data_IF_729070143357
#
_entry.id   IF_729070143357
#
_cell.length_a   1.000
_cell.length_b   1.000
_cell.length_c   1.000
_cell.angle_alpha   90.00
_cell.angle_beta   90.00
_cell.angle_gamma   90.00
#
_symmetry.space_group_name_H-M   'P 1'
#
loop_
_entity.id
_entity.type
_entity.pdbx_description
1 polymer ?
#
# COMPACT_ATOMS: atom_id res chain seq x y z
N UNK A 1 10.98 -4.30 0.09
CA UNK A 1 12.24 -3.90 0.02
C UNK A 1 13.23 -4.61 0.56
N UNK A 2 14.55 -4.88 0.45
CA UNK A 2 15.39 -5.71 0.83
C UNK A 2 16.85 -4.74 1.48
N UNK A 3 18.16 -4.49 1.76
CA UNK A 3 19.17 -4.64 1.78
C UNK A 3 19.90 -3.68 0.36
N UNK A 4 19.65 -3.72 -0.49
CA UNK A 4 19.58 -3.43 -1.91
C UNK A 4 19.04 -2.06 -2.64
N UNK A 5 17.64 -2.02 -1.71
CA UNK A 5 16.39 -0.88 -1.77
C UNK A 5 15.19 -1.75 -2.24
N UNK A 6 14.32 -0.74 -3.42
CA UNK A 6 13.25 -1.39 -4.36
C UNK A 6 13.37 -2.78 -5.05
N UNK A 7 13.16 -4.14 -4.33
CA UNK A 7 13.37 -4.92 -4.97
C UNK A 7 11.81 -5.23 -5.91
N UNK A 8 11.07 -4.61 -5.66
CA UNK A 8 9.42 -4.62 -6.74
C UNK A 8 8.35 -3.74 -5.89
N UNK A 9 7.67 -3.32 -6.78
CA UNK A 9 6.03 -2.03 -6.86
C UNK A 9 5.09 -2.62 -7.53
N UNK A 10 3.98 -2.93 -7.02
CA UNK A 10 2.75 -3.51 -7.66
C UNK A 10 1.71 -2.67 -7.05
N UNK A 11 0.55 -2.24 -8.48
CA UNK A 11 -0.93 -1.91 -7.78
C UNK A 11 -1.20 -3.44 -7.35
N UNK A 12 -2.39 -3.02 -5.83
CA UNK A 12 -2.99 -3.99 -5.43
C UNK A 12 -3.87 -4.74 -6.57
N UNK A 13 -4.10 -5.91 -6.55
CA UNK A 13 -4.51 -6.50 -7.26
C UNK A 13 -6.08 -6.94 -6.54
N UNK A 14 -7.26 -6.87 -8.02
CA UNK A 14 -8.92 -6.50 -7.55
C UNK A 14 -9.00 -7.19 -8.39
N UNK A 15 -10.08 -8.08 -7.57
CA UNK A 15 -11.26 -8.40 -8.37
C UNK A 15 -12.67 -7.88 -8.60
N UNK A 16 -13.56 -8.00 -9.74
CA UNK A 16 -14.94 -7.81 -9.17
C UNK A 16 -15.72 -8.33 -7.93
N UNK A 17 -16.26 -7.10 -7.61
CA UNK A 17 -17.19 -7.37 -6.35
C UNK A 17 -18.69 -8.51 -6.95
N UNK A 18 -18.86 -9.72 -6.27
CA UNK A 18 -19.31 -10.46 -6.56
C UNK A 18 -21.16 -9.87 -6.56
N UNK A 19 -21.57 -9.97 -7.36
CA UNK A 19 -23.42 -9.43 -8.16
C UNK A 19 -23.22 -7.90 -8.06
N UNK A 20 -21.80 -7.48 -7.93
CA UNK A 20 -22.00 -5.77 -8.37
C UNK A 20 -22.73 -5.37 -9.89
N UNK A 21 -23.90 -4.73 -9.48
CA UNK A 21 -24.56 -4.81 -11.10
C UNK A 21 -23.85 -3.09 -11.72
N UNK A 22 -24.39 -2.56 -13.17
CA UNK A 22 -23.91 -1.96 -13.83
C UNK A 22 -23.40 -0.23 -13.04
N UNK A 23 -24.77 -0.04 -12.06
CA UNK A 23 -24.78 1.15 -11.42
C UNK A 23 -23.77 1.13 -9.83
N UNK A 24 -23.03 0.02 -9.35
CA UNK A 24 -22.10 0.20 -8.00
C UNK A 24 -21.58 1.06 -8.09
N UNK A 25 -21.53 1.62 -7.26
CA UNK A 25 -20.45 2.71 -6.51
C UNK A 25 -18.84 2.00 -6.59
N UNK A 26 -19.12 1.03 -5.90
CA UNK A 26 -17.48 -0.11 -5.31
C UNK A 26 -18.22 -1.27 -7.01
N UNK A 27 -17.19 -1.28 -7.59
CA UNK A 27 -16.86 -2.42 -8.11
C UNK A 27 -16.17 -3.44 -7.95
N UNK A 28 -15.17 -3.24 -7.37
CA UNK A 28 -13.80 -4.30 -7.12
C UNK A 28 -13.31 -4.42 -5.85
N UNK A 29 -13.33 -5.09 -5.15
CA UNK A 29 -12.70 -5.52 -4.43
C UNK A 29 -11.10 -6.09 -4.05
N UNK A 30 -10.09 -6.07 -3.61
CA UNK A 30 -8.94 -6.62 -3.01
C UNK A 30 -9.07 -8.29 -3.65
N UNK A 31 -8.26 -8.67 -4.41
CA UNK A 31 -8.02 -9.75 -4.76
C UNK A 31 -7.19 -10.55 -3.72
N UNK A 32 -7.66 -11.02 -2.56
CA UNK A 32 -7.00 -11.81 -0.97
C UNK A 32 -6.26 -12.99 -2.04
N UNK A 33 -6.39 -13.68 -2.92
CA UNK A 33 -5.70 -14.79 -3.09
C UNK A 33 -4.57 -14.24 -3.79
N UNK A 34 -5.10 -13.66 -5.06
CA UNK A 34 -4.29 -13.06 -5.75
C UNK A 34 -2.80 -12.18 -5.58
N UNK A 35 -3.36 -11.53 -4.10
CA UNK A 35 -2.38 -10.37 -3.01
C UNK A 35 -1.38 -11.33 -2.31
N UNK A 36 -1.99 -12.59 -1.73
CA UNK A 36 -1.06 -13.73 -0.88
C UNK A 36 -0.27 -14.62 -2.12
N UNK A 37 -0.55 -14.61 -3.06
CA UNK A 37 0.56 -15.02 -4.49
C UNK A 37 1.31 -14.10 -5.05
N UNK A 38 0.98 -12.66 -4.74
CA UNK A 38 1.91 -11.94 -5.06
C UNK A 38 3.13 -11.54 -4.39
N UNK A 39 3.16 -11.23 -2.90
CA UNK A 39 3.58 -11.26 -1.52
C UNK A 39 4.50 -12.45 -1.77
N UNK A 40 3.79 -13.95 -1.79
CA UNK A 40 4.68 -14.89 -1.56
C UNK A 40 5.84 -14.91 -2.65
N UNK A 41 5.14 -14.62 -3.59
CA UNK A 41 6.71 -14.38 -5.24
C UNK A 41 7.44 -13.50 -4.68
N UNK A 42 7.06 -12.72 -4.18
CA UNK A 42 8.29 -10.91 -3.84
C UNK A 42 8.88 -11.37 -2.80
N UNK A 43 8.55 -12.37 -1.95
CA UNK A 43 8.99 -12.45 -0.42
C UNK A 43 9.07 -13.65 0.17
N UNK A 44 9.70 -14.54 -0.87
CA UNK A 44 9.83 -16.33 -0.47
C UNK A 44 10.57 -16.77 1.13
N UNK A 45 9.79 -17.21 1.30
CA UNK A 45 9.91 -18.31 2.60
C UNK A 45 11.24 -18.36 2.90
N UNK A 46 12.15 -19.09 1.77
CA UNK A 46 13.39 -19.13 1.99
C UNK A 46 14.20 -18.09 2.45
N UNK A 47 13.42 -16.82 2.27
CA UNK A 47 14.54 -15.66 2.42
C UNK A 47 14.04 -14.85 3.96
N UNK A 48 12.99 -15.85 4.32
CA UNK A 48 12.97 -15.13 5.74
C UNK A 48 11.11 -14.61 6.05
N UNK A 49 10.66 -14.18 7.11
CA UNK A 49 9.22 -13.71 7.15
C UNK A 49 9.91 -11.74 7.11
N UNK A 50 8.92 -11.00 6.32
CA UNK A 50 8.99 -9.84 5.89
C UNK A 50 8.32 -9.04 7.01
N UNK A 51 8.93 -8.02 7.53
CA UNK A 51 7.63 -7.00 8.27
C UNK A 51 6.87 -5.99 7.79
N UNK A 52 5.43 -6.06 7.82
CA UNK A 52 4.76 -5.28 6.84
C UNK A 52 4.33 -3.85 7.49
N UNK A 53 4.34 -2.76 7.05
CA UNK A 53 4.12 -1.68 7.64
C UNK A 53 3.13 -1.06 6.62
N UNK A 54 1.87 -0.71 7.18
CA UNK A 54 0.26 -0.85 6.54
C UNK A 54 -0.01 1.10 7.05
N UNK A 55 -0.14 2.12 6.09
CA UNK A 55 -0.82 2.95 6.17
C UNK A 55 -1.95 2.89 7.10
N UNK A 56 -2.17 3.60 8.28
CA UNK A 56 -3.53 3.76 9.53
C UNK A 56 -4.36 4.24 8.63
N UNK A 57 -5.64 3.63 8.44
CA UNK A 57 -6.64 4.40 7.50
C UNK A 57 -7.50 4.59 8.66
N UNK A 58 -8.87 5.65 8.75
CA UNK A 58 -10.00 5.78 9.34
C UNK A 58 -11.09 6.44 8.75
N UNK A 59 -12.26 5.95 9.13
CA UNK A 59 -13.40 6.36 8.69
C UNK A 59 -13.79 8.30 8.80
N UNK A 60 -13.73 8.70 7.74
CA UNK A 60 -14.37 9.80 8.18
C UNK A 60 -15.58 10.27 7.26
N UNK A 61 -16.47 10.91 8.39
CA UNK A 61 -17.86 11.23 8.42
C UNK A 61 -18.11 12.58 7.06
N UNK A 62 -19.20 12.60 6.90
CA UNK A 62 -19.31 14.30 6.35
C UNK A 62 -20.14 14.30 4.85
N UNK A 63 -20.20 15.16 4.30
CA UNK A 63 -21.25 15.94 3.50
C UNK A 63 -20.41 15.30 1.85
N UNK A 64 -19.29 15.27 2.08
CA UNK A 64 -18.48 15.00 1.18
C UNK A 64 -17.55 13.68 0.85
N UNK A 65 -17.87 12.68 1.69
CA UNK A 65 -17.42 11.56 2.01
C UNK A 65 -18.63 10.02 2.05
N UNK A 66 -18.95 9.88 0.98
CA UNK A 66 -19.86 8.82 0.67
C UNK A 66 -19.50 7.15 1.24
N UNK A 67 -20.65 6.53 2.32
CA UNK A 67 -20.60 5.64 3.36
C UNK A 67 -20.03 4.56 2.30
N UNK A 68 -20.62 4.43 1.43
CA UNK A 68 -19.91 3.18 0.52
C UNK A 68 -18.36 3.02 -0.02
N UNK A 69 -17.80 4.45 -0.01
CA UNK A 69 -16.16 5.22 -0.31
C UNK A 69 -16.21 4.27 1.01
N UNK A 70 -15.81 4.99 2.44
CA UNK A 70 -15.59 4.34 3.34
C UNK A 70 -15.82 3.00 4.18
N UNK A 71 -17.03 2.23 3.15
CA UNK A 71 -16.76 1.13 3.78
C UNK A 71 -15.84 0.01 2.81
N UNK A 72 -15.28 0.74 1.64
CA UNK A 72 -14.76 0.22 0.28
C UNK A 72 -13.13 0.73 1.04
N UNK A 73 -13.04 1.45 2.04
CA UNK A 73 -11.58 1.97 2.33
C UNK A 73 -11.39 0.55 3.48
N UNK A 74 -12.04 0.47 4.41
CA UNK A 74 -12.31 -0.85 5.60
C UNK A 74 -11.94 -1.88 4.81
N UNK A 75 -12.66 -1.98 4.02
CA UNK A 75 -12.90 -3.75 3.38
C UNK A 75 -11.50 -3.58 2.58
N UNK A 76 -10.66 -3.14 2.01
CA UNK A 76 -9.27 -3.13 1.60
C UNK A 76 -8.49 -3.52 2.58
N UNK A 77 -8.83 -2.93 3.43
CA UNK A 77 -7.95 -2.69 4.94
C UNK A 77 -8.24 -4.37 5.44
N UNK A 78 -9.23 -4.61 5.78
CA UNK A 78 -9.12 -6.08 6.40
C UNK A 78 -8.98 -7.17 5.85
N UNK A 79 -9.17 -6.92 4.49
CA UNK A 79 -8.70 -8.10 3.40
C UNK A 79 -7.07 -8.18 3.02
N UNK A 80 -6.24 -6.92 3.29
CA UNK A 80 -4.47 -6.70 3.36
C UNK A 80 -4.47 -7.23 4.81
N UNK A 81 -5.04 -7.37 5.84
CA UNK A 81 -4.32 -7.74 7.00
C UNK A 81 -4.76 -9.22 7.24
N UNK A 82 -5.72 -9.41 6.74
CA UNK A 82 -6.42 -10.87 6.95
C UNK A 82 -5.33 -11.86 6.08
N UNK A 83 -4.84 -11.21 4.98
CA UNK A 83 -3.50 -12.24 4.21
C UNK A 83 -2.34 -11.65 5.02
N UNK A 84 -2.02 -10.67 5.31
CA UNK A 84 -0.71 -11.10 6.10
C UNK A 84 -0.71 -11.35 7.39
N UNK A 85 -1.49 -11.69 8.19
CA UNK A 85 -2.49 -12.80 9.50
C UNK A 85 -2.16 -13.82 8.95
N UNK A 86 -2.45 -14.21 8.10
CA UNK A 86 -2.98 -15.62 7.68
C UNK A 86 -1.49 -16.37 7.34
N UNK A 87 -0.65 -15.23 6.63
CA UNK A 87 0.89 -15.37 6.12
C UNK A 87 1.98 -15.72 7.86
N UNK A 88 1.41 -15.06 8.49
CA UNK A 88 2.16 -14.42 9.90
C UNK A 88 3.60 -13.95 9.51
N UNK A 89 3.17 -12.79 8.98
CA UNK A 89 4.19 -11.83 8.95
C UNK A 89 3.84 -10.37 9.60
N UNK A 90 4.87 -10.11 10.38
CA UNK A 90 4.67 -8.76 11.26
C UNK A 90 3.90 -7.68 11.00
N UNK A 91 3.40 -7.11 11.45
CA UNK A 91 2.35 -5.77 10.83
C UNK A 91 2.24 -4.95 11.77
N UNK A 92 2.46 -3.91 11.46
CA UNK A 92 2.71 -2.78 12.00
C UNK A 92 1.91 -1.75 11.29
N UNK A 93 0.67 -1.15 11.96
CA UNK A 93 -0.17 0.20 11.11
C UNK A 93 0.71 1.77 11.64
N UNK A 94 0.96 2.01 10.49
CA UNK A 94 1.61 3.85 10.88
C UNK A 94 0.72 4.51 10.59
N UNK A 95 0.53 5.88 10.85
CA UNK A 95 -0.25 7.16 11.03
C UNK A 95 0.89 7.59 9.48
N UNK A 96 -0.11 8.15 8.86
CA UNK A 96 0.69 8.80 7.64
C UNK A 96 1.38 10.16 7.77
N UNK A 97 1.38 10.78 9.36
CA UNK A 97 1.84 12.08 9.56
C UNK A 97 3.13 11.60 9.98
N UNK A 98 3.31 10.21 10.74
CA UNK A 98 4.51 10.03 11.26
C UNK A 98 5.25 10.04 10.07
N UNK A 99 5.16 8.88 9.14
CA UNK A 99 5.98 8.47 7.73
C UNK A 99 6.88 9.61 7.02
N UNK A 100 5.22 10.83 6.72
CA UNK A 100 5.23 11.74 5.83
C UNK A 100 6.32 13.04 6.38
N UNK A 101 6.09 13.11 7.74
CA UNK A 101 6.97 14.17 8.59
C UNK A 101 8.23 14.09 7.96
N UNK A 102 9.22 12.88 7.94
CA UNK A 102 10.68 12.57 7.58
C UNK A 102 10.93 13.05 6.04
N UNK A 103 10.02 12.57 5.38
CA UNK A 103 10.08 13.58 3.98
C UNK A 103 9.34 14.97 3.80
N UNK A 104 8.86 15.55 4.64
CA UNK A 104 8.67 16.79 3.90
C UNK A 104 6.89 16.83 3.56
N UNK A 105 6.23 15.55 2.99
CA UNK A 105 5.50 15.78 2.79
C UNK A 105 3.92 15.81 3.46
N UNK A 106 2.72 16.33 2.71
CA UNK A 106 1.63 16.85 2.54
C UNK A 106 0.85 16.27 1.67
N UNK A 107 -0.49 17.19 1.29
CA UNK A 107 -1.40 16.42 0.45
C UNK A 107 -0.71 16.38 -0.89
N UNK A 108 0.13 16.90 -1.23
CA UNK A 108 0.56 17.09 -2.75
C UNK A 108 1.18 15.57 -3.14
N UNK A 109 0.53 14.71 -4.06
CA UNK A 109 0.87 13.78 -4.92
C UNK A 109 2.02 13.75 -5.72
N UNK A 110 2.28 14.84 -5.94
CA UNK A 110 3.90 14.87 -6.93
C UNK A 110 4.39 15.20 -6.07
N UNK A 111 4.48 15.34 -5.44
CA UNK A 111 5.87 15.77 -4.40
C UNK A 111 6.34 14.38 -3.58
N UNK A 112 5.25 13.46 -3.38
CA UNK A 112 5.58 11.71 -3.14
C UNK A 112 6.51 10.77 -3.87
N UNK A 113 6.09 11.56 -5.20
CA UNK A 113 6.61 10.67 -6.64
C UNK A 113 8.02 11.26 -6.88
N UNK A 114 8.42 12.36 -6.79
CA UNK A 114 10.07 13.16 -7.01
C UNK A 114 10.52 12.92 -5.98
N UNK A 115 10.53 12.58 -4.47
CA UNK A 115 10.51 12.22 -3.28
C UNK A 115 11.07 10.76 -3.75
N UNK A 116 10.30 9.85 -4.06
CA UNK A 116 10.31 8.43 -4.49
C UNK A 116 11.48 8.36 -5.30
N UNK A 117 11.54 9.07 -6.55
CA UNK A 117 12.53 8.70 -7.51
C UNK A 117 13.63 9.14 -7.21
N UNK A 118 14.26 10.45 -6.23
CA UNK A 118 15.09 11.20 -5.55
C UNK A 118 16.20 9.85 -5.18
N UNK A 119 15.03 8.95 -3.90
CA UNK A 119 15.53 7.98 -2.70
C UNK A 119 15.38 6.93 -3.60
N UNK A 120 15.14 6.37 -4.64
CA UNK A 120 15.08 5.16 -5.49
C UNK A 120 15.19 5.48 -6.19
N UNK A 121 16.15 5.42 -7.26
CA UNK A 121 16.52 5.51 -8.60
C UNK A 121 16.06 4.30 -9.20
N UNK A 122 16.26 3.01 -9.13
CA UNK A 122 15.97 1.82 -9.26
C UNK A 122 14.50 1.92 -9.61
N UNK A 123 13.91 2.18 -8.41
CA UNK A 123 12.25 2.45 -8.71
C UNK A 123 11.70 3.28 -9.97
N UNK A 124 12.47 4.23 -10.24
CA UNK A 124 12.10 5.59 -11.33
C UNK A 124 11.39 5.15 -12.57
N UNK A 125 11.18 3.88 -13.43
CA UNK A 125 10.85 3.02 -14.38
C UNK A 125 9.41 2.61 -13.78
N UNK A 126 8.91 2.15 -12.73
CA UNK A 126 7.57 1.89 -12.08
C UNK A 126 6.67 3.24 -11.72
N UNK A 127 7.75 4.57 -11.40
CA UNK A 127 7.00 6.14 -11.20
C UNK A 127 6.91 6.86 -12.14
N UNK A 128 6.71 6.31 -13.60
CA UNK A 128 7.06 7.12 -14.64
C UNK A 128 5.67 8.09 -14.80
N UNK A 129 4.69 7.52 -14.08
CA UNK A 129 3.58 8.41 -14.61
C UNK A 129 2.62 8.96 -12.95
N UNK A 130 1.99 10.38 -13.07
CA UNK A 130 1.21 11.17 -12.26
C UNK A 130 0.41 10.22 -11.21
N UNK A 131 -0.12 8.96 -12.31
CA UNK A 131 -0.47 8.30 -11.34
C UNK A 131 -0.46 6.87 -10.48
N UNK A 132 0.72 6.89 -10.55
CA UNK A 132 2.16 5.75 -9.42
C UNK A 132 2.29 6.67 -8.10
N UNK A 133 1.29 7.52 -8.04
CA UNK A 133 1.60 8.33 -6.60
C UNK A 133 1.38 7.12 -5.50
N UNK A 134 0.29 6.42 -5.77
CA UNK A 134 0.40 4.99 -4.80
C UNK A 134 1.51 4.71 -4.22
N UNK A 135 2.26 3.79 -5.65
CA UNK A 135 3.32 3.02 -5.59
C UNK A 135 4.29 4.01 -4.73
N UNK A 136 4.86 5.04 -5.35
CA UNK A 136 5.55 6.38 -4.27
C UNK A 136 5.71 6.16 -3.02
N UNK A 137 3.85 6.31 -2.42
CA UNK A 137 4.37 6.16 -1.06
C UNK A 137 4.08 5.14 -0.51
N UNK A 138 4.07 4.01 -1.09
CA UNK A 138 4.38 2.46 -0.88
C UNK A 138 5.23 2.43 -0.50
N UNK A 139 6.02 3.20 -1.74
CA UNK A 139 8.00 2.73 -1.34
C UNK A 139 8.48 3.41 -0.40
N UNK A 140 8.02 4.94 -0.07
CA UNK A 140 8.54 5.57 0.81
C UNK A 140 7.96 5.11 2.50
N UNK A 141 6.77 4.35 2.93
CA UNK A 141 6.24 4.20 3.76
C UNK A 141 7.33 2.77 4.16
N UNK A 142 7.84 1.89 3.18
CA UNK A 142 8.64 0.76 3.08
C UNK A 142 10.52 1.19 3.69
N UNK A 143 10.62 2.19 2.93
CA UNK A 143 11.90 2.87 2.98
C UNK A 143 11.94 3.92 4.77
N UNK A 144 10.47 4.28 5.41
CA UNK A 144 10.71 4.42 6.57
C UNK A 144 10.66 3.72 7.72
N UNK A 145 10.09 2.52 7.07
CA UNK A 145 10.20 1.08 8.06
C UNK A 145 11.13 0.43 7.95
N UNK A 146 12.01 0.07 6.80
CA UNK A 146 13.38 -0.22 7.18
C UNK A 146 14.27 0.63 8.04
N UNK A 147 14.13 1.87 7.89
CA UNK A 147 15.02 2.96 8.70
C UNK A 147 14.71 3.15 10.27
N UNK A 148 13.26 2.13 11.00
CA UNK A 148 13.02 2.26 12.65
C UNK A 148 13.13 1.26 12.98
N UNK A 149 13.32 -0.04 12.13
CA UNK A 149 13.63 -1.19 12.46
C UNK A 149 15.24 -1.32 12.39
N UNK A 150 15.90 -0.69 11.84
CA UNK A 150 17.72 -1.06 11.68
C UNK A 150 18.23 -0.40 13.48
#
# INVERSE_FOLDING_TARGET
MDHNGVRAVFDLPTMPVPGAGPKALVKNKIDGRALCQLLLKHCPASEGKPRVFLEKVSTMGGANNAVQTQGSLMRSLGAIETVVECLKWPLEQVAPQTWKRLYGLGSDKAAALNKARELHEEAAADLRLAKHHNRAEAILLAHWGRQEVA
#
